data_IF_908368897040
#
_entry.id   IF_908368897040
#
_cell.length_a   1.000
_cell.length_b   1.000
_cell.length_c   1.000
_cell.angle_alpha   90.00
_cell.angle_beta   90.00
_cell.angle_gamma   90.00
#
_symmetry.space_group_name_H-M   'P 1'
#
loop_
_entity.id
_entity.type
_entity.pdbx_description
1 polymer ?
#
# COMPACT_ATOMS: atom_id res chain seq x y z
N UNK A 1 -4.89 6.66 21.30
CA UNK A 1 -3.48 6.08 21.13
C UNK A 1 -2.39 7.23 20.84
N UNK A 2 -1.70 6.41 21.14
CA UNK A 2 -0.11 6.75 20.16
C UNK A 2 0.41 6.09 19.19
N UNK A 3 0.00 6.37 18.39
CA UNK A 3 0.86 5.76 17.10
C UNK A 3 2.11 5.79 16.26
N UNK A 4 3.19 5.20 16.19
CA UNK A 4 4.41 5.19 15.83
C UNK A 4 3.84 4.62 14.52
N UNK A 5 4.68 5.51 13.27
CA UNK A 5 4.22 5.46 12.05
C UNK A 5 5.72 5.71 10.83
N UNK A 6 5.46 4.33 10.63
CA UNK A 6 7.14 4.35 9.34
C UNK A 6 6.46 4.32 8.31
N UNK A 7 7.55 5.40 7.14
CA UNK A 7 7.05 5.47 5.72
C UNK A 7 5.74 6.54 5.83
N UNK A 8 6.08 6.99 7.04
CA UNK A 8 4.57 8.12 7.28
C UNK A 8 5.09 9.58 5.96
N UNK A 9 6.20 9.40 5.71
CA UNK A 9 6.12 10.74 4.25
C UNK A 9 5.77 10.22 3.15
N UNK A 10 5.49 9.07 2.82
CA UNK A 10 4.71 8.53 2.07
C UNK A 10 3.19 8.66 1.39
N UNK A 11 2.65 8.26 0.26
CA UNK A 11 1.75 8.57 -0.02
C UNK A 11 0.61 7.88 1.34
N UNK A 12 0.88 6.52 1.00
CA UNK A 12 -0.49 5.70 2.36
C UNK A 12 0.07 6.34 3.47
N UNK A 13 1.55 6.94 3.63
CA UNK A 13 1.60 7.11 5.35
C UNK A 13 1.00 8.43 5.38
N UNK A 14 1.05 9.22 4.46
CA UNK A 14 0.38 10.85 4.51
C UNK A 14 -1.49 10.61 4.94
N UNK A 15 -1.43 9.53 4.51
CA UNK A 15 -3.58 9.60 4.64
C UNK A 15 -3.30 8.98 5.90
N UNK A 16 -2.60 7.81 6.18
CA UNK A 16 -2.89 6.95 7.31
C UNK A 16 -2.80 8.07 9.22
N UNK A 17 -1.36 9.28 8.48
CA UNK A 17 -1.51 9.90 9.76
C UNK A 17 -2.23 10.87 9.89
N UNK A 18 -3.24 11.24 8.52
CA UNK A 18 -4.32 12.05 8.86
C UNK A 18 -5.30 11.73 9.39
N UNK A 19 -5.76 10.30 9.23
CA UNK A 19 -6.83 9.36 9.32
C UNK A 19 -6.86 9.45 11.18
N UNK A 20 -4.98 9.22 11.27
CA UNK A 20 -5.35 9.12 12.84
C UNK A 20 -5.24 10.00 14.05
N UNK A 21 -4.65 11.26 12.96
CA UNK A 21 -4.94 12.72 13.87
C UNK A 21 -6.52 13.42 13.40
N UNK A 22 -7.18 12.72 12.55
CA UNK A 22 -8.36 12.97 12.85
C UNK A 22 -9.82 12.67 13.40
N UNK A 23 -9.21 11.36 14.34
CA UNK A 23 -9.69 10.60 14.87
C UNK A 23 -9.15 10.78 16.46
N UNK A 24 -8.42 12.13 16.64
CA UNK A 24 -7.59 12.35 18.05
C UNK A 24 -6.56 11.59 18.48
N UNK A 25 -5.81 10.72 17.91
CA UNK A 25 -4.62 9.89 18.05
C UNK A 25 -3.09 10.65 18.11
N UNK A 26 -2.43 10.55 19.28
CA UNK A 26 -1.06 11.01 18.70
C UNK A 26 -0.29 10.14 17.69
N UNK A 27 0.14 11.04 16.77
CA UNK A 27 1.18 10.47 15.66
C UNK A 27 2.76 10.65 15.98
N UNK A 28 3.90 9.95 16.21
CA UNK A 28 4.87 10.12 16.26
C UNK A 28 5.24 9.51 14.90
N UNK A 29 6.11 10.37 13.63
CA UNK A 29 6.57 10.00 12.61
C UNK A 29 7.80 9.33 11.80
N UNK A 30 8.48 8.12 11.94
CA UNK A 30 9.79 8.15 11.61
C UNK A 30 10.11 8.53 9.89
N UNK A 31 10.94 9.15 9.96
CA UNK A 31 11.57 10.29 9.05
C UNK A 31 12.77 10.00 8.20
N UNK A 32 13.34 9.73 7.20
CA UNK A 32 14.67 9.74 6.90
C UNK A 32 15.55 11.38 7.18
N UNK A 33 14.02 12.32 6.40
CA UNK A 33 14.79 13.68 6.39
C UNK A 33 13.85 14.50 7.02
N UNK A 34 14.27 15.32 8.03
CA UNK A 34 13.52 16.68 8.99
C UNK A 34 12.59 17.34 8.27
N UNK A 35 11.19 17.32 8.27
CA UNK A 35 10.32 18.81 7.51
C UNK A 35 10.07 18.00 6.72
N UNK A 36 10.05 16.58 6.26
CA UNK A 36 9.17 15.59 5.05
C UNK A 36 8.42 14.80 5.75
N UNK A 37 7.75 15.12 7.35
CA UNK A 37 6.68 14.74 7.82
C UNK A 37 5.32 14.93 7.63
N UNK A 38 4.39 14.42 7.92
CA UNK A 38 3.19 14.73 7.93
C UNK A 38 2.72 15.98 8.82
N UNK A 39 2.24 17.26 8.46
CA UNK A 39 1.84 18.17 9.41
C UNK A 39 0.50 17.69 10.83
N UNK A 40 0.90 18.21 11.95
CA UNK A 40 0.58 17.47 13.24
C UNK A 40 1.23 16.69 13.66
N UNK A 41 1.84 15.45 12.77
CA UNK A 41 2.53 14.76 13.60
C UNK A 41 4.00 14.89 14.12
N UNK A 42 4.45 14.27 15.16
CA UNK A 42 5.68 14.76 16.27
C UNK A 42 6.77 13.90 14.96
N UNK A 43 7.97 14.42 14.35
CA UNK A 43 8.74 14.09 13.79
C UNK A 43 10.05 13.25 14.51
N UNK A 44 10.42 12.19 14.17
CA UNK A 44 11.53 11.21 14.71
C UNK A 44 12.48 10.76 13.29
N UNK A 45 13.92 11.28 13.40
CA UNK A 45 14.77 11.47 12.43
C UNK A 45 15.28 9.27 12.54
N UNK A 46 15.02 8.80 11.41
CA UNK A 46 15.72 7.56 11.46
C UNK A 46 15.21 6.55 10.08
N UNK A 47 16.29 5.75 10.02
CA UNK A 47 15.57 4.86 8.81
C UNK A 47 16.27 3.74 9.03
N UNK A 48 14.74 2.81 8.64
CA UNK A 48 14.79 1.47 8.81
C UNK A 48 16.43 0.71 8.48
N UNK A 49 17.05 1.03 7.75
CA UNK A 49 18.39 0.50 7.24
C UNK A 49 19.29 0.29 8.75
N UNK A 50 19.02 0.86 9.59
CA UNK A 50 20.05 1.41 10.60
C UNK A 50 19.15 0.78 11.84
N UNK A 51 19.06 -0.28 12.95
CA UNK A 51 18.36 -0.72 14.18
C UNK A 51 18.51 0.46 15.56
N UNK A 52 19.61 1.25 15.64
CA UNK A 52 19.60 1.91 17.02
C UNK A 52 18.85 2.91 17.16
N UNK A 53 18.90 3.74 15.97
CA UNK A 53 17.63 4.67 16.29
C UNK A 53 16.47 4.45 16.34
N UNK A 54 16.21 3.95 15.64
CA UNK A 54 14.57 3.27 15.46
C UNK A 54 14.00 2.57 17.01
N UNK A 55 15.05 2.04 17.78
CA UNK A 55 14.97 1.60 18.97
C UNK A 55 14.98 2.47 19.63
N UNK A 56 15.97 3.56 20.11
CA UNK A 56 15.67 4.96 20.67
C UNK A 56 14.41 5.56 20.37
N UNK A 57 14.12 5.67 19.09
CA UNK A 57 12.54 6.60 18.84
C UNK A 57 11.58 6.02 19.44
N UNK A 58 11.47 4.23 19.36
CA UNK A 58 10.14 3.59 19.99
C UNK A 58 10.18 4.08 21.38
N UNK A 59 11.42 3.63 22.31
CA UNK A 59 11.46 4.01 23.62
C UNK A 59 11.00 5.40 24.09
N UNK A 60 11.28 6.29 23.29
CA UNK A 60 10.89 7.93 23.56
C UNK A 60 9.73 8.21 23.26
N UNK A 61 9.17 7.63 21.90
CA UNK A 61 7.52 7.48 22.23
C UNK A 61 6.81 6.85 22.72
N UNK A 62 6.81 5.38 23.19
CA UNK A 62 6.39 4.66 24.10
C UNK A 62 4.66 4.61 23.04
N UNK A 63 4.83 3.45 22.11
CA UNK A 63 3.53 3.90 20.89
C UNK A 63 2.86 2.60 21.83
N UNK A 64 1.64 2.81 21.90
CA UNK A 64 0.43 1.52 21.83
C UNK A 64 0.65 1.02 20.62
N UNK A 65 1.01 1.58 19.13
CA UNK A 65 0.71 0.55 18.12
C UNK A 65 1.98 1.71 17.37
N UNK A 66 2.20 0.38 15.89
CA UNK A 66 3.51 0.80 15.07
C UNK A 66 3.13 0.17 14.02
N UNK A 67 2.52 1.26 13.07
CA UNK A 67 2.22 1.37 11.61
C UNK A 67 3.28 1.11 10.83
N UNK A 68 3.83 -0.16 10.22
CA UNK A 68 4.37 -0.27 9.53
C UNK A 68 4.23 -0.16 7.84
N UNK A 69 4.21 0.96 7.26
CA UNK A 69 3.94 1.36 6.04
C UNK A 69 5.03 1.43 5.01
N UNK A 70 6.58 1.73 5.92
CA UNK A 70 7.86 2.27 4.99
C UNK A 70 7.83 0.95 4.78
N UNK A 71 8.30 0.92 2.88
CA UNK A 71 8.77 -0.26 1.34
C UNK A 71 9.30 0.19 -0.11
N UNK A 72 9.83 -0.38 -0.48
CA UNK A 72 10.33 -0.04 -1.63
C UNK A 72 9.42 -0.94 -2.43
N UNK A 73 8.14 0.01 -3.36
CA UNK A 73 7.32 -0.67 -4.28
C UNK A 73 7.76 -1.43 -5.40
N UNK A 74 6.97 -1.77 -6.50
CA UNK A 74 6.67 -2.65 -7.40
C UNK A 74 7.55 -1.75 -8.88
N UNK A 75 7.76 -0.86 -8.11
CA UNK A 75 8.34 0.23 -9.54
C UNK A 75 10.03 0.33 -9.20
N UNK A 76 10.35 0.12 -8.13
CA UNK A 76 11.87 -0.30 -7.97
C UNK A 76 12.50 -1.22 -8.74
N UNK A 77 13.56 -0.96 -9.03
CA UNK A 77 14.47 -1.92 -10.13
C UNK A 77 15.67 -2.43 -9.35
N UNK A 78 16.03 -2.05 -8.21
CA UNK A 78 17.36 -2.89 -7.59
C UNK A 78 16.55 -3.19 -6.26
N UNK A 79 16.78 -4.72 -6.70
CA UNK A 79 15.96 -5.96 -6.37
C UNK A 79 17.02 -5.79 -4.94
N UNK A 80 18.31 -5.43 -4.71
CA UNK A 80 19.00 -5.13 -3.12
C UNK A 80 18.37 -4.62 -2.14
N UNK A 81 18.05 -3.19 -2.82
CA UNK A 81 16.80 -2.34 -1.96
C UNK A 81 15.82 -2.56 -1.55
N UNK A 82 15.16 -3.48 -2.79
CA UNK A 82 13.70 -3.96 -1.57
C UNK A 82 13.83 -4.79 -1.48
N UNK A 83 15.24 -6.06 -0.91
CA UNK A 83 15.13 -7.14 0.18
C UNK A 83 15.95 -6.10 1.28
N UNK A 84 16.43 -5.29 1.43
CA UNK A 84 17.35 -4.72 2.46
C UNK A 84 15.84 -3.57 2.55
N UNK A 85 15.47 -3.48 2.34
CA UNK A 85 13.93 -2.28 2.92
C UNK A 85 13.07 -3.00 3.61
N UNK A 86 12.35 -3.92 2.61
CA UNK A 86 11.11 -4.43 3.08
C UNK A 86 11.62 -5.96 3.83
N UNK A 87 12.55 -6.69 3.45
CA UNK A 87 12.68 -7.59 4.61
C UNK A 87 13.48 -7.07 5.50
N UNK A 88 14.73 -7.11 5.19
CA UNK A 88 15.99 -6.36 6.56
C UNK A 88 15.23 -5.36 7.51
N UNK A 89 15.03 -4.45 6.61
CA UNK A 89 14.02 -2.87 7.34
C UNK A 89 12.97 -3.97 8.32
N UNK A 90 12.31 -4.60 8.04
CA UNK A 90 10.85 -5.34 8.56
C UNK A 90 11.71 -6.16 10.03
N UNK A 91 12.61 -6.81 9.89
CA UNK A 91 13.25 -7.84 10.74
C UNK A 91 13.71 -6.58 11.65
N UNK A 92 14.69 -5.49 11.22
CA UNK A 92 15.16 -4.78 12.09
C UNK A 92 13.97 -3.82 13.08
N UNK A 93 12.61 -3.79 12.23
CA UNK A 93 11.65 -2.81 13.16
C UNK A 93 10.99 -4.10 14.65
N UNK A 94 11.02 -5.12 13.86
CA UNK A 94 10.40 -6.22 14.97
C UNK A 94 11.23 -6.05 16.41
N UNK A 95 12.78 -6.63 15.84
CA UNK A 95 13.88 -6.71 16.96
C UNK A 95 13.79 -5.22 18.30
N UNK A 96 13.83 -3.82 17.59
CA UNK A 96 13.29 -2.92 18.22
C UNK A 96 12.24 -2.96 18.76
N UNK A 97 10.85 -3.67 17.96
CA UNK A 97 9.87 -3.69 19.20
C UNK A 97 9.42 -4.27 19.86
N UNK A 98 10.26 -5.91 19.90
CA UNK A 98 10.56 -6.80 21.11
C UNK A 98 10.91 -6.64 22.11
N UNK A 99 12.24 -5.26 22.14
CA UNK A 99 12.93 -4.65 23.37
C UNK A 99 12.34 -3.59 23.44
N UNK A 100 11.91 -2.69 22.81
CA UNK A 100 11.50 -1.36 23.27
C UNK A 100 10.28 -1.29 23.53
N UNK A 101 9.00 -1.88 23.68
CA UNK A 101 7.53 -1.67 23.35
C UNK A 101 6.77 -2.77 23.41
N UNK A 102 5.99 -2.51 24.20
CA UNK A 102 4.94 -3.80 23.92
C UNK A 102 3.60 -3.70 22.68
N UNK A 103 3.58 -2.67 21.91
CA UNK A 103 3.03 -2.11 21.16
C UNK A 103 2.43 -2.80 20.09
N UNK A 104 0.87 -3.53 19.92
CA UNK A 104 0.37 -4.01 18.60
C UNK A 104 0.98 -3.35 17.25
N UNK A 105 1.59 -4.30 16.48
CA UNK A 105 2.31 -4.00 14.86
C UNK A 105 1.10 -4.06 14.07
N UNK A 106 0.50 -3.51 13.19
CA UNK A 106 -0.19 -2.65 11.71
C UNK A 106 1.02 -3.07 10.66
N UNK A 107 1.41 -4.11 10.13
CA UNK A 107 1.61 -4.45 9.20
C UNK A 107 1.32 -4.02 7.67
N UNK A 108 1.66 -3.36 6.65
CA UNK A 108 1.05 -3.27 5.56
C UNK A 108 1.88 -4.31 4.38
N UNK A 109 0.82 -5.15 3.96
CA UNK A 109 1.25 -6.17 2.77
C UNK A 109 0.83 -5.88 1.67
N UNK A 110 0.38 -6.65 0.87
CA UNK A 110 -0.38 -6.51 -0.41
C UNK A 110 -0.79 -8.05 -0.79
N UNK A 111 -2.04 -8.01 -2.17
CA UNK A 111 -2.44 -8.75 -2.36
C UNK A 111 -1.93 -8.57 -4.08
N UNK A 112 -1.00 -7.93 -4.17
CA UNK A 112 -0.26 -7.62 -5.57
C UNK A 112 0.66 -8.07 -5.35
N UNK A 113 0.75 -9.59 -5.72
CA UNK A 113 1.88 -10.46 -5.96
C UNK A 113 1.75 -11.20 -7.34
N UNK A 114 1.58 -11.59 -7.74
CA UNK A 114 1.13 -12.10 -9.34
C UNK A 114 -0.24 -12.61 -9.21
N UNK A 115 -0.15 -13.47 -10.43
CA UNK A 115 -1.39 -13.63 -11.34
C UNK A 115 -2.10 -14.69 -10.80
N UNK A 116 -3.38 -14.34 -10.48
CA UNK A 116 -4.45 -15.29 -10.27
C UNK A 116 -5.01 -15.57 -11.17
N UNK A 117 -5.19 -15.77 -12.27
CA UNK A 117 -6.31 -15.96 -13.72
C UNK A 117 -7.41 -15.07 -13.73
N UNK A 118 -8.02 -14.11 -12.75
CA UNK A 118 -9.04 -13.78 -12.62
C UNK A 118 -9.81 -14.30 -11.30
N UNK A 119 -9.07 -15.68 -10.29
CA UNK A 119 -9.73 -15.55 -9.26
C UNK A 119 -10.13 -14.67 -8.26
N UNK A 120 -10.84 -15.01 -7.65
CA UNK A 120 -11.52 -14.01 -6.64
C UNK A 120 -10.94 -14.92 -5.33
N UNK A 121 -9.98 -14.07 -4.52
CA UNK A 121 -8.91 -14.49 -3.72
C UNK A 121 -9.44 -13.96 -2.28
N UNK A 122 -9.59 -14.70 -1.10
CA UNK A 122 -9.49 -14.19 0.35
C UNK A 122 -8.84 -14.64 1.35
N UNK A 123 -8.40 -14.22 2.21
CA UNK A 123 -7.30 -14.25 3.54
C UNK A 123 -7.42 -15.41 3.50
N UNK A 124 -7.59 -16.81 3.19
CA UNK A 124 -7.42 -18.14 3.24
C UNK A 124 -6.61 -18.57 2.05
N UNK A 125 -6.88 -17.62 0.82
CA UNK A 125 -6.02 -18.05 -0.17
C UNK A 125 -4.70 -18.22 -0.68
N UNK A 126 -3.82 -18.93 -0.95
CA UNK A 126 -2.42 -18.96 -1.31
C UNK A 126 -2.66 -17.56 -2.58
N UNK A 127 -1.71 -17.11 -2.38
CA UNK A 127 -1.33 -16.13 -2.87
C UNK A 127 -0.59 -16.22 -4.61
N UNK A 128 -0.81 -16.12 -5.15
CA UNK A 128 0.41 -16.36 -6.36
C UNK A 128 1.41 -15.09 -6.11
N UNK A 129 2.57 -15.89 -6.16
CA UNK A 129 4.36 -14.60 -5.95
C UNK A 129 4.77 -15.16 -7.06
N UNK A 130 4.84 -13.88 -7.84
CA UNK A 130 5.16 -13.97 -9.16
C UNK A 130 6.39 -12.57 -9.34
N UNK A 131 6.83 -11.66 -8.37
CA UNK A 131 7.36 -10.35 -8.85
C UNK A 131 8.71 -10.57 -7.33
N UNK A 132 9.35 -10.15 -7.55
CA UNK A 132 10.12 -9.37 -6.16
C UNK A 132 10.05 -8.74 -5.02
N UNK A 133 9.17 -8.13 -5.66
CA UNK A 133 8.06 -7.03 -4.68
C UNK A 133 6.85 -7.96 -3.70
N UNK A 134 6.53 -9.00 -4.72
CA UNK A 134 5.18 -9.76 -3.73
C UNK A 134 6.22 -10.39 -2.93
N UNK A 135 7.35 -11.38 -2.94
CA UNK A 135 8.38 -12.19 -2.23
C UNK A 135 8.54 -11.46 -1.36
N UNK A 136 8.82 -10.10 -1.05
CA UNK A 136 9.50 -9.80 -0.55
C UNK A 136 8.54 -8.92 0.47
N UNK A 137 7.16 -8.99 0.17
CA UNK A 137 6.03 -8.41 1.31
C UNK A 137 5.97 -9.45 1.87
N UNK A 138 6.03 -11.18 1.18
CA UNK A 138 5.52 -12.28 1.57
C UNK A 138 6.31 -12.37 2.94
N UNK A 139 7.48 -12.45 2.70
CA UNK A 139 8.43 -12.36 3.46
C UNK A 139 8.88 -11.48 4.88
N UNK A 140 8.28 -10.26 4.61
CA UNK A 140 7.68 -9.28 5.47
C UNK A 140 6.72 -10.36 6.46
N UNK A 141 5.39 -10.86 5.85
CA UNK A 141 4.53 -11.28 6.95
C UNK A 141 4.86 -12.36 7.01
N UNK A 142 5.89 -13.40 7.10
CA UNK A 142 6.67 -14.49 7.61
C UNK A 142 7.25 -14.26 8.74
N UNK A 143 8.10 -13.22 9.00
CA UNK A 143 8.81 -12.50 9.55
C UNK A 143 7.84 -11.67 11.10
N UNK A 144 6.92 -11.10 10.87
CA UNK A 144 5.56 -10.70 11.67
C UNK A 144 4.73 -12.04 12.35
N UNK A 145 4.73 -12.83 11.88
CA UNK A 145 4.00 -13.93 11.93
C UNK A 145 5.35 -15.08 12.91
N UNK A 146 6.71 -14.68 12.88
CA UNK A 146 7.15 -15.80 13.45
C UNK A 146 7.57 -14.70 14.76
N UNK A 147 7.81 -13.45 14.98
CA UNK A 147 7.51 -12.59 15.53
C UNK A 147 7.27 -12.54 17.01
N UNK A 148 6.45 -13.35 17.09
CA UNK A 148 5.10 -13.59 18.41
C UNK A 148 4.82 -12.14 18.98
N UNK A 149 4.84 -11.59 18.39
CA UNK A 149 4.58 -9.39 18.57
C UNK A 149 2.99 -10.31 18.65
N UNK A 150 1.88 -9.12 19.39
CA UNK A 150 0.78 -8.61 18.82
C UNK A 150 0.92 -8.04 17.75
N UNK A 151 0.24 -8.73 16.20
CA UNK A 151 0.16 -8.33 14.98
C UNK A 151 -1.27 -8.42 14.08
N UNK A 152 -1.58 -7.66 13.25
CA UNK A 152 -2.33 -7.47 12.04
C UNK A 152 -1.81 -6.88 10.72
N UNK A 153 -1.65 -8.18 9.89
CA UNK A 153 -1.46 -7.84 8.39
C UNK A 153 -2.49 -7.38 7.61
N UNK A 154 -2.62 -5.88 6.99
CA UNK A 154 -3.45 -5.71 6.07
C UNK A 154 -2.77 -5.92 4.38
N UNK A 155 -3.65 -6.51 3.55
CA UNK A 155 -3.12 -6.36 2.19
C UNK A 155 -3.78 -5.87 1.32
N UNK A 156 -3.41 -4.63 1.22
CA UNK A 156 -4.80 -3.48 0.23
C UNK A 156 -4.01 -4.18 -1.33
N UNK A 157 -4.97 -3.99 -2.07
CA UNK A 157 -5.06 -4.16 -3.51
C UNK A 157 -4.31 -2.69 -4.28
N UNK A 158 -4.54 -2.35 -5.49
CA UNK A 158 -3.71 -1.36 -6.16
C UNK A 158 -4.05 -0.07 -5.59
N UNK A 159 -3.42 0.07 -4.82
CA UNK A 159 -4.10 1.99 -3.85
C UNK A 159 -4.10 3.09 -4.82
N UNK A 160 -4.76 3.66 -4.87
CA UNK A 160 -4.93 4.86 -6.01
C UNK A 160 -5.53 6.32 -4.79
N UNK A 161 -5.33 7.24 -5.92
CA UNK A 161 -5.50 8.68 -5.09
C UNK A 161 -4.83 9.73 -5.77
N UNK A 162 -4.94 10.65 -4.80
CA UNK A 162 -4.43 12.46 -5.63
C UNK A 162 -2.56 12.39 -5.54
N UNK A 163 -2.29 11.13 -5.22
CA UNK A 163 -1.04 11.07 -5.48
C UNK A 163 -0.18 9.64 -5.51
N UNK A 164 1.45 8.83 -5.16
CA UNK A 164 1.80 8.00 -5.35
C UNK A 164 1.95 7.51 -7.13
N UNK A 165 2.20 6.09 -7.15
CA UNK A 165 1.83 5.52 -9.02
C UNK A 165 1.02 6.41 -9.28
N UNK A 166 -0.21 6.50 -8.84
CA UNK A 166 -1.30 7.01 -9.80
C UNK A 166 -0.95 8.12 -10.20
N UNK A 167 -0.99 9.26 -9.15
CA UNK A 167 -0.60 10.43 -10.18
C UNK A 167 1.07 11.14 -10.72
N UNK A 168 1.83 9.65 -10.20
CA UNK A 168 2.94 10.09 -10.96
C UNK A 168 3.42 9.65 -12.11
N UNK A 169 2.62 8.67 -12.45
CA UNK A 169 2.97 7.54 -13.14
C UNK A 169 1.46 7.59 -14.32
N UNK A 170 0.68 7.06 -14.20
CA UNK A 170 -0.35 6.48 -14.65
C UNK A 170 -0.91 8.09 -15.17
N UNK A 171 -1.23 9.10 -14.55
CA UNK A 171 -1.61 10.24 -15.17
C UNK A 171 -1.24 10.95 -15.88
N UNK A 172 0.17 11.03 -15.43
CA UNK A 172 1.36 11.70 -16.34
C UNK A 172 1.55 10.91 -17.65
N UNK A 173 1.29 9.75 -17.83
CA UNK A 173 1.28 9.43 -19.16
C UNK A 173 0.32 9.46 -19.55
N UNK A 174 -0.99 9.22 -19.12
CA UNK A 174 -2.01 9.69 -19.96
C UNK A 174 -2.43 11.27 -20.35
N UNK A 175 -1.57 12.22 -19.70
CA UNK A 175 -1.19 13.21 -20.30
C UNK A 175 -0.29 13.46 -21.30
N UNK A 176 1.01 12.64 -21.50
CA UNK A 176 1.79 12.52 -22.50
C UNK A 176 1.25 12.36 -24.08
N UNK A 177 1.91 12.91 -25.11
CA UNK A 177 1.57 12.76 -26.46
C UNK A 177 1.42 10.81 -26.63
N UNK A 178 0.65 10.17 -27.55
CA UNK A 178 0.77 9.01 -27.33
C UNK A 178 -0.11 8.30 -26.25
N UNK A 179 -0.44 8.43 -25.41
CA UNK A 179 -0.83 7.59 -24.41
C UNK A 179 -0.94 6.19 -24.52
N UNK A 180 0.23 5.59 -24.57
CA UNK A 180 0.52 4.22 -24.19
C UNK A 180 0.47 3.69 -22.64
N UNK A 181 -0.21 3.55 -22.42
CA UNK A 181 -0.88 2.98 -20.55
C UNK A 181 -1.16 1.46 -20.38
N UNK A 182 -2.28 1.27 -21.41
CA UNK A 182 -2.65 -0.19 -21.19
C UNK A 182 -1.64 -1.24 -21.76
N UNK A 183 -1.06 -2.43 -21.11
CA UNK A 183 -0.30 -2.79 -21.19
C UNK A 183 -1.25 -4.44 -21.86
N UNK A 184 -0.62 -5.31 -22.95
CA UNK A 184 -1.66 -6.06 -23.83
C UNK A 184 -3.38 -6.02 -23.64
N UNK A 185 -3.80 -6.88 -23.59
CA UNK A 185 -5.05 -6.66 -23.53
C UNK A 185 -6.07 -5.34 -22.77
N UNK A 186 -5.56 -5.11 -21.62
CA UNK A 186 -6.31 -4.98 -20.83
C UNK A 186 -7.68 -5.08 -20.17
N UNK A 187 -7.70 -6.73 -20.45
CA UNK A 187 -8.78 -7.39 -19.99
C UNK A 187 -8.62 -8.08 -18.66
N UNK A 188 -7.44 -7.91 -18.02
CA UNK A 188 -7.59 -8.12 -16.42
C UNK A 188 -7.59 -7.85 -15.65
N UNK A 189 -8.32 -8.43 -14.39
CA UNK A 189 -9.05 -8.11 -13.69
C UNK A 189 -8.35 -7.28 -12.35
N UNK A 190 -8.68 -6.12 -12.36
CA UNK A 190 -7.88 -5.12 -11.55
C UNK A 190 -8.46 -4.87 -9.60
N UNK A 191 -8.27 -5.28 -8.94
CA UNK A 191 -8.94 -5.05 -7.38
C UNK A 191 -7.91 -3.52 -7.17
N UNK A 192 -8.63 -2.38 -6.79
CA UNK A 192 -7.87 -1.13 -6.58
C UNK A 192 -9.23 -0.20 -5.20
N UNK A 193 -8.25 0.24 -4.82
CA UNK A 193 -8.57 0.92 -3.65
C UNK A 193 -8.39 2.32 -3.29
N UNK A 194 -8.66 2.96 -2.87
CA UNK A 194 -8.74 4.47 -2.60
C UNK A 194 -7.43 4.74 -1.71
N UNK A 195 -7.05 5.45 -1.84
CA UNK A 195 -6.33 5.69 -0.51
C UNK A 195 -6.51 6.06 0.79
N UNK A 196 -7.24 6.83 0.70
CA UNK A 196 -8.45 7.24 1.79
C UNK A 196 -9.01 5.81 2.87
N UNK A 197 -9.39 5.01 2.03
CA UNK A 197 -9.89 3.85 2.02
C UNK A 197 -8.68 2.58 2.79
N UNK A 198 -7.62 2.76 2.62
CA UNK A 198 -6.90 2.23 2.93
C UNK A 198 -6.61 2.45 4.49
N UNK A 199 -6.55 3.98 4.67
CA UNK A 199 -6.08 4.68 5.72
C UNK A 199 -7.31 4.94 7.06
N UNK A 200 -8.56 4.36 6.61
CA UNK A 200 -9.38 4.30 7.82
C UNK A 200 -9.29 2.45 7.70
N UNK A 201 -8.82 1.64 6.82
CA UNK A 201 -8.82 0.25 6.93
C UNK A 201 -7.69 0.09 8.10
N UNK A 202 -6.84 0.59 8.10
CA UNK A 202 -5.41 0.61 8.65
C UNK A 202 -5.73 1.16 10.48
N UNK A 203 -6.53 2.22 10.53
CA UNK A 203 -6.60 3.21 11.82
C UNK A 203 -8.03 1.52 12.59
N UNK A 204 -8.81 1.13 11.62
CA UNK A 204 -9.92 0.31 12.34
C UNK A 204 -8.95 -1.36 12.75
N UNK A 205 -7.90 -1.28 12.00
CA UNK A 205 -7.19 -2.53 12.37
C UNK A 205 -6.53 -2.19 13.62
N UNK A 206 -6.14 -0.65 13.80
CA UNK A 206 -4.90 -0.37 14.89
C UNK A 206 -5.89 -0.42 16.25
N UNK A 207 -7.16 -0.08 16.12
CA UNK A 207 -8.03 0.41 16.90
C UNK A 207 -8.77 -1.34 17.58
N UNK A 208 -9.13 -1.98 16.81
CA UNK A 208 -10.35 -2.98 16.93
C UNK A 208 -10.22 -4.64 16.28
N UNK A 209 -9.03 -4.60 15.87
CA UNK A 209 -8.63 -6.05 15.08
C UNK A 209 -8.24 -6.81 16.22
N UNK A 210 -8.53 -7.96 16.59
CA UNK A 210 -8.19 -9.42 17.02
C UNK A 210 -6.31 -10.05 16.55
N UNK A 211 -5.51 -9.42 17.39
CA UNK A 211 -4.33 -10.64 17.20
C UNK A 211 -4.39 -11.36 15.96
N UNK A 212 -3.45 -11.28 14.98
CA UNK A 212 -3.25 -12.45 14.07
C UNK A 212 -3.67 -12.51 12.76
N UNK A 213 -4.80 -11.29 12.85
CA UNK A 213 -5.72 -11.53 11.89
C UNK A 213 -5.11 -10.63 10.22
N UNK A 214 -5.58 -11.15 9.36
CA UNK A 214 -4.94 -10.85 8.28
C UNK A 214 -6.61 -10.52 7.55
N UNK A 215 -6.03 -9.32 6.66
CA UNK A 215 -7.32 -8.53 5.93
C UNK A 215 -6.96 -7.83 4.59
N UNK A 216 -7.67 -8.59 3.69
CA UNK A 216 -7.94 -7.99 2.37
C UNK A 216 -9.06 -6.44 1.83
N UNK A 217 -8.16 -5.82 1.54
CA UNK A 217 -8.34 -3.71 1.15
C UNK A 217 -8.82 -3.42 0.01
N UNK A 218 -9.81 -3.64 -0.49
CA UNK A 218 -10.38 -3.58 -2.52
C UNK A 218 -11.32 -2.99 -2.04
N UNK A 219 -11.86 -2.14 -3.00
CA UNK A 219 -12.75 -1.29 -3.27
C UNK A 219 -14.19 -3.26 -3.21
N UNK A 220 -15.60 -2.64 -3.14
CA UNK A 220 -16.47 -3.73 -3.57
C UNK A 220 -16.48 -3.97 -5.00
N UNK A 221 -16.30 -3.16 -5.73
CA UNK A 221 -16.69 -3.77 -7.25
C UNK A 221 -14.88 -3.93 -8.02
N UNK A 222 -14.54 -4.78 -8.66
CA UNK A 222 -13.26 -5.22 -9.36
C UNK A 222 -13.61 -4.38 -10.32
N UNK A 223 -12.57 -4.15 -11.31
CA UNK A 223 -12.75 -3.17 -12.68
C UNK A 223 -11.41 -4.43 -13.52
N UNK A 224 -11.57 -4.03 -14.54
CA UNK A 224 -10.51 -4.35 -15.51
C UNK A 224 -9.75 -3.09 -15.86
N UNK A 225 -8.16 -3.97 -15.73
CA UNK A 225 -7.02 -2.66 -16.23
C UNK A 225 -7.51 -1.65 -17.23
N UNK A 226 -7.93 -2.01 -18.10
CA UNK A 226 -8.65 -0.65 -19.54
C UNK A 226 -9.84 -0.40 -18.84
N UNK A 227 -10.54 -0.45 -18.17
CA UNK A 227 -11.65 0.57 -17.76
C UNK A 227 -11.08 1.31 -16.70
N UNK A 228 -10.02 0.69 -15.87
CA UNK A 228 -9.88 1.66 -15.02
C UNK A 228 -8.93 3.35 -15.56
N UNK A 229 -8.14 2.95 -16.44
CA UNK A 229 -7.65 3.98 -17.23
C UNK A 229 -8.17 4.77 -17.91
N UNK A 230 -9.28 4.11 -18.61
CA UNK A 230 -10.25 4.70 -19.44
C UNK A 230 -10.74 5.54 -18.73
N UNK A 231 -11.58 5.63 -17.13
CA UNK A 231 -11.89 6.46 -16.50
C UNK A 231 -10.98 7.06 -16.21
N UNK A 232 -10.15 6.87 -15.86
CA UNK A 232 -8.89 7.92 -15.57
C UNK A 232 -9.15 8.83 -16.61
N UNK A 233 -8.81 8.53 -17.79
CA UNK A 233 -8.62 9.28 -19.20
C UNK A 233 -9.67 10.28 -18.95
N UNK A 234 -11.26 9.98 -18.64
CA UNK A 234 -12.38 10.28 -19.11
C UNK A 234 -12.38 11.64 -17.93
N UNK A 235 -12.18 11.51 -16.77
CA UNK A 235 -11.67 12.21 -15.69
C UNK A 235 -10.95 13.21 -15.74
N UNK A 236 -9.78 12.67 -16.42
CA UNK A 236 -8.76 14.11 -17.03
C UNK A 236 -9.09 15.04 -18.08
N UNK A 237 -10.07 14.32 -19.14
CA UNK A 237 -10.93 15.47 -19.82
C UNK A 237 -9.75 14.93 -21.16
N UNK A 238 -9.01 13.86 -21.30
CA UNK A 238 -8.16 13.60 -22.38
C UNK A 238 -8.85 12.45 -23.15
N UNK A 239 -7.70 12.26 -24.06
CA UNK A 239 -8.58 10.96 -25.39
C UNK A 239 -8.13 9.53 -24.91
N UNK A 240 -8.69 8.46 -25.08
CA UNK A 240 -8.82 7.06 -24.81
C UNK A 240 -7.50 6.61 -24.88
N UNK A 241 -6.86 6.07 -23.44
CA UNK A 241 -5.59 5.16 -23.52
C UNK A 241 -5.39 4.41 -24.60
N UNK A 242 -4.26 3.98 -25.12
CA UNK A 242 -3.55 2.92 -26.27
C UNK A 242 -2.86 2.06 -25.34
N UNK A 243 -3.22 0.88 -26.27
CA UNK A 243 -2.56 -0.08 -25.76
C UNK A 243 -0.96 -0.15 -26.53
N UNK A 244 -0.40 -0.79 -25.67
CA UNK A 244 1.22 -1.45 -25.67
C UNK A 244 1.64 -2.88 -25.92
N UNK A 245 2.27 -3.54 -26.54
CA UNK A 245 2.49 -5.13 -26.47
C UNK A 245 3.19 -5.20 -25.25
N UNK A 246 3.07 -6.56 -24.48
CA UNK A 246 3.59 -6.97 -23.31
C UNK A 246 5.41 -6.93 -23.49
N UNK A 247 5.75 -7.59 -24.81
CA UNK A 247 6.80 -7.31 -24.71
C UNK A 247 7.67 -5.97 -25.41
N UNK A 248 6.96 -4.88 -25.70
CA UNK A 248 7.72 -3.59 -25.63
C UNK A 248 7.61 -3.21 -24.52
N UNK A 249 6.41 -3.35 -23.75
CA UNK A 249 6.05 -2.73 -22.22
C UNK A 249 7.28 -3.33 -21.19
N UNK A 250 7.92 -4.88 -21.47
CA UNK A 250 9.04 -5.52 -20.45
C UNK A 250 10.35 -4.76 -20.89
N UNK A 251 10.65 -4.42 -21.91
CA UNK A 251 12.19 -3.90 -22.67
C UNK A 251 12.09 -2.30 -21.60
N UNK A 252 11.22 -1.56 -21.65
CA UNK A 252 10.93 -0.01 -21.53
C UNK A 252 10.35 -0.20 -19.74
N UNK A 253 10.08 -1.00 -19.14
CA UNK A 253 9.82 -1.02 -17.64
C UNK A 253 10.17 -1.88 -16.74
N UNK A 254 10.51 -2.78 -17.40
CA UNK A 254 11.32 -3.92 -16.86
C UNK A 254 10.14 -5.42 -16.83
N UNK A 255 10.31 -6.15 -16.50
CA UNK A 255 9.47 -7.43 -16.49
C UNK A 255 8.65 -7.46 -15.48
N UNK A 256 9.39 -7.58 -14.08
CA UNK A 256 8.48 -7.53 -12.70
C UNK A 256 6.99 -6.30 -12.86
N UNK A 257 7.52 -5.39 -12.59
CA UNK A 257 6.86 -3.94 -13.48
C UNK A 257 5.04 -4.43 -14.09
N UNK A 258 6.21 -4.65 -15.48
CA UNK A 258 5.01 -5.14 -16.58
C UNK A 258 4.45 -6.67 -16.01
N UNK A 259 4.76 -7.37 -15.44
CA UNK A 259 3.80 -8.28 -14.73
C UNK A 259 3.07 -7.98 -13.48
N UNK A 260 3.16 -7.15 -12.66
CA UNK A 260 2.75 -6.91 -11.70
C UNK A 260 1.58 -6.04 -12.23
N UNK A 261 1.10 -5.35 -13.32
CA UNK A 261 0.85 -4.65 -14.21
C UNK A 261 -0.59 -5.20 -14.67
N UNK A 262 -0.12 -6.68 -15.81
CA UNK A 262 -1.27 -7.58 -16.31
C UNK A 262 -1.38 -8.79 -15.53
N UNK A 263 -1.37 -8.54 -14.29
CA UNK A 263 -2.00 -9.93 -13.08
C UNK A 263 -3.07 -9.43 -13.29
N UNK A 264 -4.04 -10.46 -13.34
CA UNK A 264 -5.62 -10.90 -13.18
C UNK A 264 -5.98 -11.52 -12.10
N UNK A 265 -6.77 -10.78 -10.79
CA UNK A 265 -7.07 -11.08 -9.40
C UNK A 265 -8.11 -10.22 -9.17
N UNK A 266 -8.88 -10.73 -8.44
CA UNK A 266 -9.57 -10.06 -7.50
C UNK A 266 -9.65 -10.17 -6.15
N UNK A 267 -10.06 -9.59 -5.48
CA UNK A 267 -10.15 -9.82 -3.55
C UNK A 267 -11.37 -9.95 -3.23
N UNK A 268 -11.45 -10.20 -2.36
CA UNK A 268 -12.78 -10.11 -1.31
C UNK A 268 -12.06 -9.29 0.00
N UNK A 269 -12.98 -8.26 -0.11
CA UNK A 269 -12.91 -7.65 1.21
C UNK A 269 -14.25 -8.17 2.41
N UNK A 270 -14.92 -9.00 2.39
CA UNK A 270 -15.78 -9.44 3.07
C UNK A 270 -14.94 -10.01 4.65
N UNK A 271 -13.97 -10.51 4.52
CA UNK A 271 -13.33 -10.51 6.06
C UNK A 271 -13.34 -9.01 7.35
N UNK A 272 -13.03 -8.07 6.31
CA UNK A 272 -12.62 -6.98 7.03
C UNK A 272 -14.17 -5.89 7.36
N UNK A 273 -14.94 -6.09 6.67
CA UNK A 273 -16.61 -5.81 6.92
C UNK A 273 -17.44 -6.34 7.82
N UNK A 274 -17.02 -7.07 7.84
CA UNK A 274 -17.67 -8.23 8.96
C UNK A 274 -17.06 -8.25 10.36
N UNK A 275 -15.94 -8.31 10.47
CA UNK A 275 -15.03 -8.18 11.60
C UNK A 275 -14.68 -6.84 12.36
N UNK A 276 -14.54 -6.08 11.28
CA UNK A 276 -14.47 -4.64 11.59
C UNK A 276 -15.39 -3.32 11.56
N UNK A 277 -16.53 -4.28 10.82
CA UNK A 277 -17.23 -3.18 10.31
C UNK A 277 -16.63 -1.92 9.49
N UNK A 278 -15.47 -2.38 8.90
CA UNK A 278 -15.05 -0.74 7.75
C UNK A 278 -15.97 -1.34 6.78
N UNK A 279 -15.79 -0.10 5.42
CA UNK A 279 -16.66 -0.15 4.45
C UNK A 279 -16.07 1.44 3.50
N UNK A 280 -15.67 0.41 2.25
CA UNK A 280 -14.40 1.84 1.74
C UNK A 280 -16.08 2.89 1.70
N UNK A 281 -15.58 3.93 1.54
CA UNK A 281 -16.36 5.58 1.58
C UNK A 281 -16.21 5.03 -0.32
N UNK A 282 -15.39 5.15 -0.72
CA UNK A 282 -15.43 5.12 -2.70
C UNK A 282 -15.52 3.21 -2.60
N UNK A 283 -16.49 2.64 -2.94
CA UNK A 283 -16.97 0.91 -3.18
C UNK A 283 -16.67 1.00 -4.71
N UNK A 284 -16.54 1.91 -5.30
CA UNK A 284 -15.94 1.72 -6.68
C UNK A 284 -14.87 2.54 -7.49
N UNK A 285 -14.09 2.19 -8.31
CA UNK A 285 -13.42 3.07 -9.29
C UNK A 285 -14.24 4.07 -9.77
N UNK A 286 -15.59 3.95 -9.97
CA UNK A 286 -16.40 4.91 -10.49
C UNK A 286 -16.70 6.26 -9.68
N UNK A 287 -16.79 5.99 -8.73
CA UNK A 287 -16.67 7.08 -7.35
C UNK A 287 -15.59 7.71 -7.15
N UNK A 288 -14.55 6.85 -7.09
CA UNK A 288 -13.49 7.31 -6.38
C UNK A 288 -12.22 8.20 -7.55
N UNK A 289 -12.43 7.50 -8.75
CA UNK A 289 -11.70 7.96 -9.99
C UNK A 289 -11.75 9.33 -10.27
N UNK A 290 -13.20 10.36 -10.78
CA UNK A 290 -13.26 11.59 -10.10
C UNK A 290 -13.18 11.84 -9.24
N UNK A 291 -13.63 11.90 -7.78
CA UNK A 291 -12.50 12.50 -6.38
C UNK A 291 -11.24 12.41 -6.77
N UNK A 292 -10.25 11.37 -6.73
CA UNK A 292 -9.03 11.09 -7.02
C UNK A 292 -8.70 12.20 -8.13
N UNK A 293 -9.03 12.67 -8.96
CA UNK A 293 -8.64 13.46 -10.41
C UNK A 293 -8.59 15.22 -9.85
N UNK A 294 -10.01 15.47 -9.25
CA UNK A 294 -10.46 16.35 -8.65
C UNK A 294 -9.44 17.07 -7.53
N UNK A 295 -8.49 16.10 -6.73
CA UNK A 295 -7.66 16.68 -5.83
C UNK A 295 -6.33 16.52 -6.05
N UNK A 296 -5.95 16.12 -7.65
CA UNK A 296 -4.91 16.09 -8.27
C UNK A 296 -3.94 17.81 -8.02
N UNK A 297 -2.97 17.64 -7.80
CA UNK A 297 -2.31 19.32 -7.65
C UNK A 297 -1.97 19.45 -9.24
N UNK A 298 -2.09 20.86 -9.57
CA UNK A 298 -2.05 21.60 -11.08
C UNK A 298 -0.48 20.91 -11.19
#
# INVERSE_FOLDING_TARGET
MKAFVTGASGFVGRAVSAELLARGHEVTALVRRPGSEPAGTIAVQGDLTHADPVSQALQDAAPDCVIHLAAEIATQRDLAKIDEVNVHGTSRLIGACETATDARIIFMSTVVTGDAGGALLNEESELPVQTEYGRSKQRGEELVRESGLHAVILRPSHIYGAGGWYAGELVKRLRAPGRLVVIGSGRNWWDVVRVEDVATACVDAAERAPDGAVYHVADDEPITQYDFVALTAQALGVGKPRRVPMWLASIVSGADPARAVVRSARSSNARIKRELGWAPRFPSAQQGVPDAVAHLSA
#
